data_IF_537488110222
#
_entry.id   IF_537488110222
#
_cell.length_a   1.000
_cell.length_b   1.000
_cell.length_c   1.000
_cell.angle_alpha   90.00
_cell.angle_beta   90.00
_cell.angle_gamma   90.00
#
_symmetry.space_group_name_H-M   'P 1'
#
loop_
_entity.id
_entity.type
_entity.pdbx_description
1 polymer ?
#
# COMPACT_ATOMS: atom_id res chain seq x y z
N UNK A 1 -33.05 -63.45 -39.34
CA UNK A 1 -33.97 -62.46 -38.70
C UNK A 1 -33.09 -61.80 -37.25
N UNK A 2 -32.32 -61.22 -37.81
CA UNK A 2 -31.53 -60.42 -36.09
C UNK A 2 -31.63 -59.42 -35.82
N UNK A 3 -32.33 -59.27 -34.84
CA UNK A 3 -32.60 -57.82 -34.25
C UNK A 3 -31.42 -57.51 -33.29
N UNK A 4 -31.04 -56.26 -33.94
CA UNK A 4 -29.84 -55.39 -33.46
C UNK A 4 -31.04 -54.02 -32.49
N UNK A 5 -30.44 -54.42 -31.32
CA UNK A 5 -31.11 -53.31 -30.40
C UNK A 5 -29.72 -52.52 -30.52
N UNK A 6 -30.72 -50.82 -30.57
CA UNK A 6 -29.64 -49.92 -30.66
C UNK A 6 -29.81 -49.11 -29.18
N UNK A 7 -28.80 -49.15 -28.42
CA UNK A 7 -28.50 -48.23 -26.87
C UNK A 7 -28.69 -46.66 -27.55
N UNK A 8 -29.63 -46.18 -26.99
CA UNK A 8 -29.73 -44.12 -26.82
C UNK A 8 -28.91 -44.22 -25.23
N UNK A 9 -27.76 -43.58 -25.33
CA UNK A 9 -26.84 -42.85 -24.27
C UNK A 9 -27.32 -41.83 -24.17
N UNK A 10 -27.85 -41.31 -23.59
CA UNK A 10 -28.44 -39.97 -22.61
C UNK A 10 -27.57 -39.39 -22.20
N UNK A 11 -26.52 -38.62 -22.85
CA UNK A 11 -25.75 -37.70 -22.43
C UNK A 11 -25.91 -36.59 -21.81
N UNK A 12 -26.55 -36.39 -20.18
CA UNK A 12 -26.78 -35.66 -19.64
C UNK A 12 -25.58 -34.42 -19.73
N UNK A 13 -25.89 -33.39 -20.68
CA UNK A 13 -24.99 -31.94 -20.50
C UNK A 13 -25.04 -31.14 -19.63
N UNK A 14 -24.29 -31.21 -18.76
CA UNK A 14 -24.32 -30.11 -17.49
C UNK A 14 -23.35 -28.93 -18.34
N UNK A 15 -24.68 -27.53 -18.65
CA UNK A 15 -24.24 -26.30 -18.72
C UNK A 15 -23.66 -25.93 -17.47
N UNK A 16 -22.55 -25.60 -17.15
CA UNK A 16 -21.72 -24.83 -16.63
C UNK A 16 -22.19 -23.30 -17.11
N UNK A 17 -23.49 -22.90 -16.21
CA UNK A 17 -23.22 -22.22 -16.43
C UNK A 17 -22.33 -20.85 -15.76
N UNK A 18 -21.67 -20.09 -16.81
CA UNK A 18 -20.97 -19.10 -16.38
C UNK A 18 -21.24 -18.13 -16.09
N UNK A 19 -21.66 -17.54 -14.58
CA UNK A 19 -22.11 -16.21 -14.13
C UNK A 19 -21.39 -15.61 -14.89
N UNK A 20 -21.33 -14.71 -15.71
CA UNK A 20 -21.13 -13.34 -15.84
C UNK A 20 -20.70 -12.80 -14.35
N UNK A 21 -19.70 -12.79 -14.13
CA UNK A 21 -19.44 -11.77 -12.65
C UNK A 21 -19.39 -10.37 -13.33
N UNK A 22 -20.37 -10.01 -12.79
CA UNK A 22 -20.74 -8.59 -13.47
C UNK A 22 -19.74 -7.66 -12.93
N UNK A 23 -18.61 -7.03 -13.53
CA UNK A 23 -17.69 -6.22 -13.02
C UNK A 23 -18.50 -5.12 -12.05
N UNK A 24 -17.82 -5.54 -10.97
CA UNK A 24 -18.13 -4.71 -10.11
C UNK A 24 -17.70 -3.22 -10.33
N UNK A 25 -18.38 -2.23 -10.23
CA UNK A 25 -18.60 -0.60 -10.21
C UNK A 25 -17.57 -0.03 -9.07
N UNK A 26 -16.10 0.56 -9.63
CA UNK A 26 -16.22 1.63 -8.39
C UNK A 26 -17.16 2.87 -8.34
N UNK A 27 -17.94 3.34 -7.52
CA UNK A 27 -18.91 4.12 -7.53
C UNK A 27 -18.77 5.23 -6.30
N UNK A 28 -17.84 5.02 -5.63
CA UNK A 28 -17.49 5.82 -4.28
C UNK A 28 -16.02 5.59 -3.98
N UNK A 29 -15.23 6.09 -4.78
CA UNK A 29 -13.83 5.24 -4.50
C UNK A 29 -13.28 6.69 -3.81
N UNK A 30 -12.64 6.45 -2.41
CA UNK A 30 -11.95 7.81 -1.70
C UNK A 30 -10.42 7.12 -1.66
N UNK A 31 -10.29 5.68 -0.97
CA UNK A 31 -9.18 5.32 -0.74
C UNK A 31 -8.95 4.44 -1.12
N UNK A 32 -7.06 4.07 -0.92
CA UNK A 32 -6.70 2.61 -1.72
C UNK A 32 -5.41 2.49 -0.74
N UNK A 33 -5.62 0.71 -0.43
CA UNK A 33 -4.42 0.26 0.37
C UNK A 33 -3.80 -0.64 0.22
N UNK A 34 -2.16 -1.07 0.17
CA UNK A 34 -1.85 -1.83 -0.37
C UNK A 34 -1.90 -3.28 1.04
N UNK A 35 -2.00 -4.53 0.54
CA UNK A 35 -2.08 -5.94 1.29
C UNK A 35 -0.64 -6.29 0.86
N UNK A 36 0.47 -6.21 1.57
CA UNK A 36 1.72 -6.84 1.14
C UNK A 36 1.29 -8.13 1.60
N UNK A 37 0.52 -8.78 1.95
CA UNK A 37 0.20 -10.34 2.47
C UNK A 37 -0.03 -11.03 1.15
N UNK A 38 -1.23 -10.28 0.60
CA UNK A 38 -1.78 -11.21 -0.36
C UNK A 38 -1.55 -10.56 -1.45
N UNK A 39 -0.74 -9.44 -1.82
CA UNK A 39 0.16 -8.92 -2.92
C UNK A 39 -1.04 -8.42 -4.20
N UNK A 40 -2.05 -7.23 -3.53
CA UNK A 40 -3.23 -6.39 -3.70
C UNK A 40 -4.05 -5.57 -3.09
N UNK A 41 -4.51 -4.57 -3.96
CA UNK A 41 -4.98 -3.71 -3.92
C UNK A 41 -6.56 -3.27 -3.31
N UNK A 42 -6.83 -2.72 -2.18
CA UNK A 42 -8.08 -2.64 -1.52
C UNK A 42 -8.83 -1.38 -1.42
N UNK A 43 -9.43 -1.21 -2.66
CA UNK A 43 -9.89 -0.01 -2.47
C UNK A 43 -11.54 0.27 -2.02
N UNK A 44 -11.21 1.17 -1.10
CA UNK A 44 -12.94 1.63 -0.56
C UNK A 44 -13.76 2.51 -1.17
N UNK A 45 -14.88 1.65 -1.52
CA UNK A 45 -15.74 2.15 -1.83
C UNK A 45 -17.36 2.58 -1.46
N UNK A 46 -17.16 2.85 -0.70
CA UNK A 46 -18.18 3.53 1.00
C UNK A 46 -18.58 1.79 0.90
N UNK A 47 -19.94 1.82 0.49
CA UNK A 47 -20.36 0.49 1.37
C UNK A 47 -19.89 -1.23 0.88
N UNK A 48 -18.80 -0.90 0.67
CA UNK A 48 -18.05 -1.89 0.00
C UNK A 48 -16.22 -1.94 0.23
N UNK A 49 -15.26 -2.62 0.17
CA UNK A 49 -14.15 -2.96 -0.07
C UNK A 49 -13.87 -3.92 -1.73
N UNK A 50 -13.39 -3.08 -2.40
CA UNK A 50 -13.27 -3.85 -3.52
C UNK A 50 -11.40 -4.45 -4.06
N UNK A 51 -11.07 -5.22 -4.63
CA UNK A 51 -10.26 -5.55 -4.86
C UNK A 51 -9.69 -5.17 -6.18
N UNK A 52 -8.68 -4.82 -6.22
CA UNK A 52 -7.93 -4.16 -7.37
C UNK A 52 -6.42 -4.60 -8.08
N UNK A 53 -6.66 -5.17 -9.55
CA UNK A 53 -5.26 -5.06 -10.15
C UNK A 53 -3.93 -4.01 -10.02
N UNK A 54 -2.77 -4.65 -10.49
CA UNK A 54 -2.02 -3.65 -10.60
C UNK A 54 -2.44 -2.52 -11.98
N UNK A 55 -3.20 -2.64 -12.53
CA UNK A 55 -3.87 -2.28 -13.52
C UNK A 55 -4.57 -0.72 -13.45
N UNK A 56 -5.45 -1.28 -11.90
CA UNK A 56 -6.43 -0.05 -11.37
C UNK A 56 -8.01 -0.72 -11.58
N UNK A 57 -7.72 -2.09 -12.38
CA UNK A 57 -8.79 -3.26 -12.87
C UNK A 57 -9.48 -3.58 -11.53
N UNK A 58 -11.27 -3.41 -11.70
CA UNK A 58 -11.66 -4.03 -10.28
C UNK A 58 -11.64 -5.77 -10.57
N UNK A 59 -11.20 -6.41 -9.42
CA UNK A 59 -11.13 -7.90 -9.92
C UNK A 59 -12.23 -8.61 -8.70
N UNK A 60 -12.88 -7.87 -7.58
CA UNK A 60 -13.85 -9.26 -6.72
C UNK A 60 -13.62 -8.11 -5.37
N UNK A 61 -14.79 -8.70 -4.72
CA UNK A 61 -14.96 -7.78 -2.93
C UNK A 61 -14.24 -8.60 -2.36
N UNK A 62 -13.63 -7.95 -1.24
CA UNK A 62 -12.55 -8.04 -0.64
C UNK A 62 -14.11 -8.53 0.54
N UNK A 63 -13.71 -9.65 0.67
CA UNK A 63 -14.97 -10.52 1.71
C UNK A 63 -16.32 -10.10 1.63
N UNK A 64 -17.15 -10.29 2.19
CA UNK A 64 -19.00 -10.48 2.26
C UNK A 64 -19.26 -9.37 2.50
N UNK A 65 -18.86 -8.34 3.59
CA UNK A 65 -19.40 -7.31 3.89
C UNK A 65 -18.44 -6.11 4.46
N UNK A 66 -17.41 -6.24 3.86
CA UNK A 66 -16.28 -4.68 4.77
C UNK A 66 -16.89 -3.42 4.14
N UNK A 67 -16.74 -2.64 5.14
CA UNK A 67 -17.52 -1.16 4.56
C UNK A 67 -15.66 -0.30 4.87
N UNK A 68 -15.97 0.72 3.92
CA UNK A 68 -15.03 1.65 4.22
C UNK A 68 -15.23 3.16 3.42
N UNK A 69 -15.65 3.64 3.71
CA UNK A 69 -16.58 5.32 3.82
C UNK A 69 -14.97 6.43 3.69
N UNK A 70 -14.22 6.28 3.98
CA UNK A 70 -12.95 7.20 3.64
C UNK A 70 -11.75 6.49 4.31
N UNK A 71 -10.31 7.13 4.99
CA UNK A 71 -9.59 6.76 5.23
C UNK A 71 -9.55 4.90 5.38
N UNK A 72 -8.39 4.55 4.77
CA UNK A 72 -7.83 2.91 5.09
C UNK A 72 -6.17 2.88 5.62
N UNK A 73 -6.12 1.69 6.65
CA UNK A 73 -4.68 1.50 7.18
C UNK A 73 -4.59 -0.05 6.81
N UNK A 74 -3.62 -0.69 6.31
CA UNK A 74 -2.81 -2.01 6.69
C UNK A 74 -2.32 -2.48 7.96
N UNK A 75 -2.41 -3.05 8.82
CA UNK A 75 -1.42 -3.10 9.91
C UNK A 75 -1.67 -4.52 10.18
N UNK A 76 -0.61 -5.30 10.40
CA UNK A 76 -0.38 -6.53 10.85
C UNK A 76 -1.07 -7.48 9.79
N UNK A 77 -2.21 -8.08 10.44
CA UNK A 77 -3.04 -9.27 9.08
C UNK A 77 -4.77 -8.15 8.97
N UNK A 78 -4.73 -7.43 9.22
CA UNK A 78 -5.90 -6.45 9.99
C UNK A 78 -6.06 -5.16 8.32
N UNK A 79 -7.04 -5.02 7.64
CA UNK A 79 -7.70 -4.16 6.52
C UNK A 79 -8.22 -3.01 8.03
N UNK A 80 -7.73 -1.89 8.89
CA UNK A 80 -8.76 -0.91 9.83
C UNK A 80 -9.09 -0.41 8.07
N UNK A 81 -9.95 0.57 8.64
CA UNK A 81 -11.03 1.48 8.12
C UNK A 81 -12.13 2.17 8.62
N UNK A 82 -12.54 3.22 7.98
CA UNK A 82 -13.20 4.31 8.73
C UNK A 82 -14.50 4.19 7.83
N UNK A 83 -15.79 3.90 9.18
CA UNK A 83 -17.35 3.65 8.69
C UNK A 83 -17.83 4.60 9.32
N UNK A 84 -18.51 5.97 8.76
CA UNK A 84 -18.98 6.92 9.69
C UNK A 84 -18.29 7.41 10.53
N UNK A 85 -18.52 7.16 11.80
CA UNK A 85 -17.88 7.59 13.14
C UNK A 85 -17.30 6.69 14.08
N UNK A 86 -16.86 5.24 13.40
CA UNK A 86 -16.23 3.96 13.64
C UNK A 86 -15.27 4.28 12.97
N UNK A 87 -14.26 3.03 13.77
CA UNK A 87 -13.20 2.34 13.12
C UNK A 87 -13.27 1.14 13.36
N UNK A 88 -13.34 0.38 12.11
CA UNK A 88 -13.61 -1.05 11.64
C UNK A 88 -12.11 -1.79 11.36
N UNK A 89 -12.27 -3.13 12.10
CA UNK A 89 -11.24 -4.09 11.91
C UNK A 89 -11.40 -5.44 10.80
N UNK A 90 -10.94 -5.39 10.07
CA UNK A 90 -11.09 -6.13 9.17
C UNK A 90 -10.33 -7.32 8.67
N UNK A 91 -10.33 -8.80 9.13
CA UNK A 91 -9.23 -10.02 8.71
C UNK A 91 -8.80 -9.89 7.17
N UNK A 92 -7.24 -9.79 7.04
CA UNK A 92 -7.05 -9.62 5.44
C UNK A 92 -7.37 -11.42 4.67
N UNK A 93 -7.66 -12.10 5.23
CA UNK A 93 -7.45 -13.21 4.53
C UNK A 93 -9.17 -13.80 4.55
N UNK A 94 -10.08 -13.62 5.22
CA UNK A 94 -11.64 -13.35 5.07
C UNK A 94 -12.39 -12.33 4.69
N UNK A 95 -12.20 -11.43 5.07
CA UNK A 95 -12.79 -10.01 5.15
C UNK A 95 -13.68 -10.21 5.96
N UNK A 96 -13.43 -10.69 7.45
CA UNK A 96 -14.45 -10.31 8.14
C UNK A 96 -14.37 -9.10 9.00
N UNK A 97 -15.28 -9.18 9.81
CA UNK A 97 -14.80 -7.92 10.52
C UNK A 97 -14.36 -8.90 12.08
N UNK A 98 -13.14 -8.14 12.57
CA UNK A 98 -12.35 -8.69 13.82
C UNK A 98 -12.78 -7.68 14.93
N UNK A 99 -12.50 -6.54 14.98
CA UNK A 99 -13.00 -5.76 15.76
C UNK A 99 -14.09 -4.00 15.33
N UNK A 100 -14.23 -3.21 16.16
CA UNK A 100 -14.54 -1.80 15.94
C UNK A 100 -14.75 -1.84 16.76
N UNK A 101 -14.44 -0.28 17.03
CA UNK A 101 -14.89 1.03 17.77
C UNK A 101 -15.78 2.33 17.10
N UNK A 102 -16.61 2.91 17.89
CA UNK A 102 -17.13 4.12 17.55
C UNK A 102 -16.78 5.35 18.88
N UNK A 103 -16.46 5.85 17.99
CA UNK A 103 -15.70 7.52 18.75
C UNK A 103 -16.94 8.37 18.90
N UNK A 104 -17.20 8.51 20.21
CA UNK A 104 -18.54 9.43 20.44
C UNK A 104 -18.14 10.53 20.28
N UNK A 105 -19.29 11.55 19.88
CA UNK A 105 -18.61 12.83 19.89
C UNK A 105 -18.09 12.98 18.02
N UNK A 106 -17.53 12.58 17.49
CA UNK A 106 -16.97 12.79 16.46
C UNK A 106 -17.83 13.24 15.08
N UNK A 107 -17.48 14.06 14.62
CA UNK A 107 -18.60 14.60 13.79
C UNK A 107 -17.97 14.27 11.91
N UNK A 108 -16.77 13.77 11.67
CA UNK A 108 -16.68 13.47 10.52
C UNK A 108 -15.51 12.99 10.40
N UNK A 109 -14.71 11.83 10.63
CA UNK A 109 -13.63 10.96 10.34
C UNK A 109 -13.41 10.81 9.21
N UNK A 110 -12.12 10.97 8.48
CA UNK A 110 -11.61 11.34 7.19
C UNK A 110 -10.05 10.41 6.98
N UNK A 111 -8.84 11.02 7.43
CA UNK A 111 -7.79 10.63 7.39
C UNK A 111 -7.23 9.31 8.22
N UNK A 112 -6.14 8.22 8.26
CA UNK A 112 -6.00 7.42 9.43
C UNK A 112 -4.66 6.97 9.24
N UNK A 113 -3.70 6.98 10.11
CA UNK A 113 -2.36 6.22 9.88
C UNK A 113 -2.26 5.28 11.08
N UNK A 114 -1.61 4.62 10.98
CA UNK A 114 -1.09 3.31 11.67
C UNK A 114 0.52 3.32 12.18
N UNK A 115 0.34 2.60 13.43
CA UNK A 115 1.76 2.12 13.67
C UNK A 115 2.10 0.78 13.81
N UNK A 116 3.62 0.30 13.61
CA UNK A 116 3.50 -1.59 13.84
C UNK A 116 3.03 -1.91 15.85
N UNK A 117 3.06 -0.94 16.48
CA UNK A 117 2.13 -0.86 17.80
C UNK A 117 0.46 -1.42 18.06
N UNK A 118 0.03 -0.96 17.51
CA UNK A 118 -1.50 -1.60 17.46
C UNK A 118 -2.42 -0.14 17.86
N UNK A 119 -1.44 0.95 17.07
CA UNK A 119 -2.11 2.34 17.44
C UNK A 119 -2.46 2.46 16.24
N UNK A 120 -3.79 3.20 15.84
CA UNK A 120 -4.56 4.01 14.52
C UNK A 120 -4.94 5.18 14.92
N UNK A 121 -4.47 6.36 14.47
CA UNK A 121 -4.89 7.16 14.76
C UNK A 121 -5.72 7.93 13.03
N UNK A 122 -6.33 9.26 13.74
CA UNK A 122 -8.03 9.68 12.74
C UNK A 122 -8.09 10.75 13.03
N UNK A 123 -8.08 11.68 12.02
CA UNK A 123 -8.55 12.59 11.70
C UNK A 123 -9.94 13.14 12.00
N UNK A 124 -10.70 14.14 12.62
CA UNK A 124 -12.16 14.44 12.23
C UNK A 124 -12.23 15.75 11.88
N UNK A 125 -12.37 15.56 10.36
CA UNK A 125 -12.58 16.87 9.15
C UNK A 125 -13.12 18.14 9.87
N UNK A 126 -14.94 18.06 10.52
CA UNK A 126 -15.50 18.64 10.78
C UNK A 126 -15.02 19.42 11.92
N UNK A 127 -14.73 18.62 13.00
CA UNK A 127 -14.28 19.30 14.27
C UNK A 127 -13.16 19.40 14.93
N UNK A 128 -11.96 19.18 13.46
CA UNK A 128 -10.41 19.88 13.46
C UNK A 128 -9.46 18.89 14.66
N UNK A 129 -10.39 17.72 14.78
CA UNK A 129 -9.50 17.08 16.04
C UNK A 129 -9.09 15.69 15.49
N UNK A 130 -7.91 14.99 16.33
CA UNK A 130 -7.18 14.26 16.35
C UNK A 130 -7.72 13.18 17.46
N UNK A 131 -7.96 11.51 17.07
CA UNK A 131 -8.03 10.97 17.84
C UNK A 131 -6.84 9.90 17.73
N UNK A 132 -6.69 9.03 18.91
CA UNK A 132 -5.40 7.87 19.06
C UNK A 132 -6.42 7.10 19.36
N UNK A 133 -6.81 5.64 18.96
CA UNK A 133 -7.21 4.21 19.06
C UNK A 133 -5.83 3.24 19.33
N UNK A 134 -5.98 2.59 20.17
CA UNK A 134 -5.44 1.36 20.96
C UNK A 134 -6.25 -0.24 20.34
N UNK A 135 -5.65 -0.74 19.24
CA UNK A 135 -6.25 -2.11 18.80
C UNK A 135 -5.19 -3.43 19.66
N UNK A 136 -4.65 -2.87 20.16
CA UNK A 136 -3.62 -4.20 21.32
C UNK A 136 -4.41 -5.09 21.93
N UNK A 137 -6.07 -4.72 22.75
CA UNK A 137 -6.90 -5.83 22.40
C UNK A 137 -8.20 -5.38 21.77
N UNK A 138 -8.23 -6.49 20.67
CA UNK A 138 -9.04 -6.61 19.61
C UNK A 138 -10.89 -6.73 19.91
N UNK A 139 -10.84 -7.04 21.48
CA UNK A 139 -11.97 -7.42 21.72
C UNK A 139 -12.57 -6.26 22.51
N UNK A 140 -11.88 -5.17 23.39
CA UNK A 140 -12.25 -4.12 24.25
C UNK A 140 -11.11 -3.55 23.26
N UNK A 141 -11.35 -2.32 22.15
CA UNK A 141 -10.19 -1.34 21.93
C UNK A 141 -10.56 0.34 22.45
N UNK A 142 -9.75 0.67 22.79
CA UNK A 142 -9.98 2.31 23.86
C UNK A 142 -9.41 3.24 22.41
N UNK A 143 -9.78 4.59 22.72
CA UNK A 143 -9.26 5.89 21.95
C UNK A 143 -9.39 6.82 23.27
N UNK A 144 -8.36 7.91 22.58
CA UNK A 144 -8.24 8.98 23.45
C UNK A 144 -8.70 9.93 22.55
N UNK A 145 -9.11 11.99 22.55
CA UNK A 145 -8.63 12.83 21.79
C UNK A 145 -7.35 12.96 22.24
N UNK A 146 -6.27 13.19 21.36
CA UNK A 146 -5.06 13.06 21.58
C UNK A 146 -4.84 15.11 20.98
N UNK A 147 -5.79 15.48 20.01
CA UNK A 147 -5.58 17.24 19.71
C UNK A 147 -6.94 17.34 19.84
N UNK A 148 -6.83 18.47 20.52
CA UNK A 148 -8.79 18.90 20.75
C UNK A 148 -9.04 20.29 19.59
N UNK A 149 -8.04 20.32 18.68
CA UNK A 149 -8.01 21.87 17.49
C UNK A 149 -6.29 21.98 17.20
N UNK A 150 -6.90 21.13 15.58
CA UNK A 150 -5.82 21.80 14.76
C UNK A 150 -5.77 22.76 14.28
N UNK A 151 -6.60 23.51 14.41
CA UNK A 151 -7.16 25.21 13.75
C UNK A 151 -7.08 24.78 12.30
N UNK A 152 -6.69 24.08 11.60
CA UNK A 152 -7.12 24.21 10.19
C UNK A 152 -7.99 22.84 10.27
N UNK A 153 -8.91 22.59 9.14
CA UNK A 153 -9.15 21.29 8.54
C UNK A 153 -8.47 20.09 8.37
N UNK A 154 -8.23 19.34 9.21
CA UNK A 154 -7.36 18.34 8.61
C UNK A 154 -8.14 17.38 7.64
N UNK A 155 -7.37 16.22 6.96
CA UNK A 155 -7.68 15.38 5.60
C UNK A 155 -6.56 13.99 6.05
N UNK A 156 -5.98 13.97 5.11
CA UNK A 156 -5.72 12.42 5.51
C UNK A 156 -4.07 12.59 6.30
N UNK A 157 -3.04 11.89 6.84
CA UNK A 157 -2.58 11.79 7.69
C UNK A 157 -1.61 10.34 7.73
N UNK A 158 -0.25 10.59 7.80
CA UNK A 158 0.65 9.31 7.76
C UNK A 158 1.64 9.04 8.85
N UNK A 159 2.10 8.53 9.07
CA UNK A 159 2.91 8.18 10.18
C UNK A 159 4.62 8.43 9.72
N UNK A 160 5.53 8.95 10.49
CA UNK A 160 6.52 9.49 10.11
C UNK A 160 7.51 8.77 11.26
N UNK A 161 7.83 7.61 11.27
CA UNK A 161 8.47 6.85 12.26
C UNK A 161 9.69 7.45 12.34
N UNK A 162 10.38 7.75 11.57
CA UNK A 162 12.15 7.98 11.70
C UNK A 162 12.13 9.34 12.39
N UNK A 163 10.93 10.67 12.85
CA UNK A 163 10.56 11.29 13.67
C UNK A 163 9.52 11.44 14.71
N UNK A 164 9.12 10.14 14.71
CA UNK A 164 8.28 10.02 15.76
C UNK A 164 7.42 11.06 15.69
N UNK A 165 6.13 10.91 15.00
CA UNK A 165 5.30 12.20 14.29
C UNK A 165 4.09 11.74 13.51
N UNK A 166 3.15 12.04 13.38
CA UNK A 166 2.13 12.19 12.49
C UNK A 166 2.74 13.26 11.80
N UNK A 167 2.45 13.29 10.10
CA UNK A 167 2.33 13.99 9.39
C UNK A 167 1.16 14.00 8.46
N UNK A 168 0.06 15.55 8.68
CA UNK A 168 -1.21 15.38 8.46
C UNK A 168 -1.53 16.75 7.48
N UNK A 169 -1.92 16.28 6.26
CA UNK A 169 -2.40 17.58 5.72
C UNK A 169 -3.85 18.15 5.53
N UNK A 170 -4.09 19.49 5.47
CA UNK A 170 -4.98 20.24 5.34
C UNK A 170 -6.24 20.56 4.28
N UNK A 171 -7.55 20.26 4.12
CA UNK A 171 -8.63 20.84 3.43
C UNK A 171 -8.35 22.39 3.38
N UNK A 172 -9.10 23.24 2.24
CA UNK A 172 -9.37 24.25 1.81
C UNK A 172 -8.37 25.25 1.04
N UNK A 173 -8.39 26.53 1.44
CA UNK A 173 -8.34 27.31 0.40
C UNK A 173 -6.49 26.97 -0.69
N UNK A 174 -6.45 27.66 -1.47
CA UNK A 174 -4.89 28.01 -2.03
C UNK A 174 -3.91 27.73 -1.55
N UNK A 175 -3.85 28.20 -0.23
CA UNK A 175 -2.67 27.57 0.62
C UNK A 175 -3.15 27.11 1.64
N UNK A 176 -3.14 25.48 1.70
CA UNK A 176 -3.40 24.51 2.49
C UNK A 176 -2.44 24.60 3.14
N UNK A 177 -2.23 23.66 4.22
CA UNK A 177 -0.86 23.70 5.29
C UNK A 177 -0.48 22.13 4.99
N UNK A 178 0.34 21.94 5.48
CA UNK A 178 1.02 20.45 5.68
C UNK A 178 1.59 20.21 6.90
N UNK A 179 1.14 19.86 8.18
CA UNK A 179 1.49 20.12 9.47
C UNK A 179 1.74 18.53 10.34
N UNK A 180 2.62 18.55 11.22
CA UNK A 180 3.40 17.65 11.74
C UNK A 180 2.28 18.00 13.30
N UNK A 181 2.20 16.36 14.00
CA UNK A 181 2.00 16.25 15.44
C UNK A 181 3.12 15.35 16.05
N UNK A 182 3.91 15.90 17.15
CA UNK A 182 4.57 14.79 17.81
C UNK A 182 3.79 13.80 18.47
N UNK A 183 4.49 12.87 18.53
CA UNK A 183 4.04 11.54 19.33
C UNK A 183 4.42 11.65 20.67
N UNK A 184 5.17 12.19 20.93
CA UNK A 184 6.21 12.70 22.56
C UNK A 184 5.14 13.52 23.31
N UNK A 185 4.60 14.68 23.06
CA UNK A 185 4.20 15.41 23.37
C UNK A 185 2.81 15.83 22.97
N UNK A 186 2.55 15.38 21.85
CA UNK A 186 1.22 15.78 21.06
C UNK A 186 0.91 17.25 20.44
N UNK A 187 2.21 17.97 20.27
CA UNK A 187 2.68 19.34 19.55
C UNK A 187 2.69 19.11 18.39
N UNK A 188 1.22 20.19 18.19
CA UNK A 188 1.18 20.48 16.97
C UNK A 188 1.87 21.88 16.08
N UNK A 189 3.03 21.65 14.74
CA UNK A 189 3.50 22.46 14.16
C UNK A 189 3.22 22.35 12.79
N UNK A 190 3.56 23.64 12.30
CA UNK A 190 3.62 23.65 10.69
C UNK A 190 4.68 23.27 9.99
N UNK A 191 4.59 22.62 8.89
CA UNK A 191 5.89 21.80 8.35
C UNK A 191 5.71 22.87 7.17
N UNK A 192 5.20 23.09 6.32
CA UNK A 192 5.12 23.58 5.18
C UNK A 192 3.56 24.43 4.56
N UNK A 193 3.68 25.96 4.81
CA UNK A 193 2.75 26.72 4.27
C UNK A 193 3.03 26.96 2.74
N UNK A 194 1.78 25.97 1.75
CA UNK A 194 1.79 25.87 0.67
C UNK A 194 1.35 27.04 -0.11
N UNK A 195 1.73 26.90 -1.39
CA UNK A 195 1.37 28.43 -2.34
C UNK A 195 1.03 27.79 -3.64
N UNK A 196 -0.72 28.49 -4.09
CA UNK A 196 -0.97 27.80 -4.87
C UNK A 196 -1.60 25.93 -4.90
N UNK A 197 -1.83 25.49 -3.73
CA UNK A 197 -2.03 24.01 -3.68
C UNK A 197 -2.91 24.22 -2.46
N UNK A 198 -4.19 23.39 -2.88
CA UNK A 198 -5.53 23.54 -1.79
C UNK A 198 -6.55 22.79 -2.03
N UNK A 199 -6.90 22.39 -0.64
CA UNK A 199 -7.87 20.82 -0.95
C UNK A 199 -6.76 19.95 -1.15
N UNK A 200 -6.02 19.70 -0.18
CA UNK A 200 -4.93 18.57 -0.45
C UNK A 200 -6.15 17.43 0.83
N UNK A 201 -5.67 16.74 -0.17
CA UNK A 201 -6.81 15.84 0.74
C UNK A 201 -5.70 13.95 0.96
N UNK A 202 -5.01 13.10 0.34
CA UNK A 202 -4.01 12.07 0.89
C UNK A 202 -3.13 12.96 1.09
N UNK A 203 -1.99 11.84 1.81
CA UNK A 203 -0.83 11.83 1.94
C UNK A 203 -0.10 10.87 2.52
N UNK A 204 1.04 10.16 2.17
CA UNK A 204 1.95 9.04 2.20
C UNK A 204 3.30 9.09 2.35
N UNK A 205 3.62 8.23 3.16
CA UNK A 205 5.41 8.31 2.64
C UNK A 205 5.84 6.83 1.96
N UNK A 206 7.15 7.45 1.42
CA UNK A 206 8.24 6.08 1.09
C UNK A 206 8.92 5.95 1.92
N UNK A 207 9.47 4.79 2.54
CA UNK A 207 11.02 4.28 2.88
C UNK A 207 11.91 5.33 2.96
N UNK A 208 12.19 5.82 2.43
CA UNK A 208 13.42 6.96 1.99
C UNK A 208 13.44 8.34 2.87
N UNK A 209 11.65 7.87 3.34
CA UNK A 209 11.56 9.58 3.88
C UNK A 209 11.17 10.34 3.26
N UNK A 210 10.52 10.42 1.78
CA UNK A 210 10.03 10.96 1.36
C UNK A 210 8.00 11.09 1.66
N UNK A 211 7.43 12.33 1.13
CA UNK A 211 5.84 12.47 1.92
C UNK A 211 5.45 12.38 0.01
N UNK A 212 4.35 12.08 -0.55
CA UNK A 212 3.74 12.44 -1.42
C UNK A 212 2.32 12.74 -0.75
N UNK A 213 2.31 14.01 -1.55
CA UNK A 213 0.93 14.90 -1.31
C UNK A 213 -0.20 14.97 -2.29
N UNK A 214 -1.49 14.47 -1.67
CA UNK A 214 -2.69 14.89 -2.97
C UNK A 214 -3.75 15.93 -3.05
N UNK A 215 -3.64 16.66 -4.05
CA UNK A 215 -4.34 17.50 -3.94
C UNK A 215 -5.32 17.61 -5.20
N UNK A 216 -6.84 18.54 -5.07
CA UNK A 216 -7.94 18.46 -5.86
C UNK A 216 -7.25 19.89 -6.69
N UNK A 217 -6.87 21.43 -5.65
CA UNK A 217 -6.87 22.27 -6.64
C UNK A 217 -5.75 22.83 -6.54
N UNK A 218 -4.44 22.89 -7.77
CA UNK A 218 -4.85 22.00 -9.04
C UNK A 218 -5.08 20.30 -8.43
N UNK A 219 -5.70 19.78 -9.20
CA UNK A 219 -5.47 18.14 -9.41
C UNK A 219 -4.01 17.60 -9.39
N UNK A 220 -3.11 17.17 -8.81
CA UNK A 220 -1.38 16.75 -8.66
C UNK A 220 -1.16 15.78 -7.44
N UNK A 221 -0.66 15.35 -7.65
CA UNK A 221 0.33 15.02 -6.53
C UNK A 221 1.89 15.58 -6.45
N UNK A 222 2.42 15.92 -5.10
CA UNK A 222 3.80 16.88 -4.90
C UNK A 222 4.55 16.01 -4.13
N UNK A 223 5.26 15.73 -4.74
CA UNK A 223 6.70 14.95 -3.58
C UNK A 223 7.14 15.58 -2.68
N UNK A 224 7.53 15.29 -1.57
CA UNK A 224 8.55 16.95 -0.64
C UNK A 224 9.55 15.49 -0.05
N UNK A 225 11.03 16.08 0.22
CA UNK A 225 11.74 15.47 1.19
C UNK A 225 11.43 15.28 2.55
N UNK A 226 12.09 14.51 2.91
CA UNK A 226 11.59 14.17 4.96
C UNK A 226 12.03 15.29 5.48
N UNK A 227 12.21 16.46 5.21
CA UNK A 227 12.20 18.09 5.98
C UNK A 227 11.55 18.70 5.13
N UNK A 228 10.41 18.73 4.33
CA UNK A 228 9.87 19.51 3.26
C UNK A 228 10.41 20.56 2.83
N UNK A 229 11.61 20.61 2.99
CA UNK A 229 12.44 21.80 2.28
C UNK A 229 12.45 21.53 0.74
N UNK A 230 12.29 20.90 -0.19
CA UNK A 230 12.59 20.90 -0.99
C UNK A 230 10.97 19.54 -1.70
N UNK A 231 10.25 20.23 -2.70
CA UNK A 231 9.45 19.81 -3.47
C UNK A 231 9.62 19.05 -4.84
N UNK A 232 8.43 18.28 -5.32
CA UNK A 232 8.69 18.49 -7.18
C UNK A 232 7.26 17.87 -7.05
N UNK A 233 6.88 18.11 -8.69
CA UNK A 233 5.81 17.73 -9.09
C UNK A 233 5.64 16.67 -9.81
N UNK A 234 4.86 15.25 -9.15
CA UNK A 234 4.99 13.98 -10.19
C UNK A 234 3.90 13.77 -11.29
N UNK A 235 4.84 13.31 -12.40
CA UNK A 235 3.42 13.70 -13.48
C UNK A 235 3.13 11.88 -13.31
N UNK A 236 1.64 12.23 -13.76
CA UNK A 236 0.80 11.00 -13.48
C UNK A 236 0.72 10.16 -14.86
N UNK A 237 0.60 9.08 -15.15
CA UNK A 237 0.16 8.75 -16.32
C UNK A 237 -0.98 8.25 -16.10
N UNK A 238 -2.43 8.22 -17.06
CA UNK A 238 -3.35 8.27 -17.03
C UNK A 238 -4.39 9.74 -16.28
N UNK A 239 -3.69 10.49 -15.90
CA UNK A 239 -4.49 11.91 -15.29
C UNK A 239 -4.56 11.37 -14.02
N UNK A 240 -5.53 12.60 -13.70
CA UNK A 240 -5.86 13.25 -11.98
C UNK A 240 -7.18 13.57 -12.11
N UNK A 241 -7.67 13.37 -11.52
CA UNK A 241 -9.53 13.68 -11.05
C UNK A 241 -9.89 13.76 -9.91
N UNK A 242 -9.55 14.70 -8.82
CA UNK A 242 -9.45 14.86 -7.90
C UNK A 242 -9.15 13.43 -6.79
N UNK A 243 -7.73 13.17 -6.66
CA UNK A 243 -6.86 12.25 -6.51
C UNK A 243 -7.08 12.79 -4.69
N UNK A 244 -8.03 11.47 -4.06
CA UNK A 244 -7.97 11.39 -2.70
C UNK A 244 -6.78 10.86 -2.03
N UNK A 245 -6.97 9.95 -0.87
CA UNK A 245 -6.25 9.14 0.22
C UNK A 245 -5.50 8.37 -0.51
N UNK A 246 -4.23 8.63 -1.11
CA UNK A 246 -3.20 7.68 -1.95
C UNK A 246 -2.56 6.95 -0.53
N UNK A 247 -1.82 5.67 -1.50
CA UNK A 247 -1.19 4.88 -0.40
C UNK A 247 0.34 4.45 -1.20
N UNK A 248 1.17 4.14 -0.49
CA UNK A 248 2.21 3.75 -1.00
C UNK A 248 2.67 2.67 -1.02
N UNK A 249 2.94 1.78 -2.06
CA UNK A 249 3.14 0.27 -2.08
C UNK A 249 4.62 -0.04 -1.68
N UNK A 250 5.25 -0.32 -0.67
CA UNK A 250 6.58 0.17 -0.57
C UNK A 250 7.07 -1.52 -1.06
N UNK A 251 6.74 -2.20 -1.14
CA UNK A 251 7.27 -4.10 -1.61
C UNK A 251 7.33 -3.83 -2.73
N UNK A 252 6.94 -2.67 -3.72
CA UNK A 252 6.96 -2.74 -4.72
C UNK A 252 6.82 -0.99 -5.25
N UNK A 253 7.61 0.02 -4.59
CA UNK A 253 7.93 1.14 -5.00
C UNK A 253 6.96 2.04 -5.75
N UNK A 254 5.65 1.51 -5.57
CA UNK A 254 4.54 2.29 -6.62
C UNK A 254 3.82 2.97 -5.00
N UNK A 255 3.19 4.32 -5.86
CA UNK A 255 2.32 4.84 -5.10
C UNK A 255 1.25 4.75 -6.05
N UNK A 256 -0.01 4.55 -5.16
CA UNK A 256 -1.09 3.75 -5.56
C UNK A 256 -2.48 5.46 -5.40
N UNK A 257 -3.10 6.08 -6.42
CA UNK A 257 -3.48 7.16 -6.88
C UNK A 257 -5.14 6.48 -6.60
N UNK A 258 -6.04 6.96 -6.01
CA UNK A 258 -7.61 7.00 -6.27
C UNK A 258 -8.24 8.28 -6.64
N UNK A 259 -8.75 7.83 -7.91
CA UNK A 259 -8.94 9.47 -8.49
C UNK A 259 -11.00 9.61 -8.04
N UNK A 260 -11.11 9.95 -7.06
CA UNK A 260 -12.37 10.42 -6.30
C UNK A 260 -13.61 10.92 -7.33
N UNK A 261 -13.12 11.52 -8.38
CA UNK A 261 -13.77 11.94 -9.10
C UNK A 261 -15.19 11.19 -10.45
N UNK A 262 -13.76 10.06 -10.81
CA UNK A 262 -14.29 9.40 -11.65
C UNK A 262 -14.15 8.36 -11.09
N UNK A 263 -13.64 7.48 -10.51
CA UNK A 263 -13.72 6.29 -9.86
C UNK A 263 -12.50 5.63 -10.31
N UNK A 264 -11.78 6.10 -10.83
CA UNK A 264 -10.07 5.03 -11.21
C UNK A 264 -9.37 4.88 -10.34
N UNK A 265 -8.49 3.86 -10.30
CA UNK A 265 -7.03 4.04 -9.79
C UNK A 265 -5.78 3.94 -10.25
N UNK A 266 -4.75 5.28 -10.22
CA UNK A 266 -3.79 4.78 -11.23
C UNK A 266 -2.38 4.95 -10.10
N UNK A 267 -1.11 4.50 -11.13
CA UNK A 267 -0.41 4.00 -10.29
C UNK A 267 1.08 4.36 -10.74
N UNK A 268 2.00 4.96 -9.74
CA UNK A 268 3.21 5.53 -10.10
C UNK A 268 4.50 4.56 -9.18
N UNK A 269 4.94 3.88 -10.31
CA UNK A 269 6.35 3.40 -10.24
C UNK A 269 7.53 4.07 -10.32
N UNK A 270 8.55 4.10 -9.03
CA UNK A 270 9.28 4.86 -8.83
C UNK A 270 10.51 4.21 -9.50
N UNK A 271 10.49 2.62 -9.23
CA UNK A 271 11.57 2.24 -9.59
C UNK A 271 12.75 2.80 -10.99
N UNK A 272 14.01 3.03 -10.71
CA UNK A 272 14.59 3.07 -12.16
C UNK A 272 14.30 2.93 -12.95
N UNK A 273 13.70 3.37 -14.00
CA UNK A 273 13.46 2.55 -15.51
C UNK A 273 15.06 2.57 -15.77
N UNK A 274 15.76 1.99 -15.79
CA UNK A 274 17.18 1.61 -16.06
C UNK A 274 17.46 0.30 -16.24
N UNK A 275 16.19 -0.93 -16.38
CA UNK A 275 16.82 -2.00 -17.86
C UNK A 275 15.98 -1.66 -18.31
N UNK A 276 16.70 -1.92 -19.91
CA UNK A 276 16.26 -2.57 -20.69
C UNK A 276 15.45 -3.33 -20.84
N UNK A 277 14.12 -2.95 -21.52
CA UNK A 277 12.32 -3.74 -21.32
C UNK A 277 13.44 -5.30 -22.19
N UNK A 278 13.57 -6.06 -21.22
CA UNK A 278 13.57 -7.81 -21.76
C UNK A 278 12.34 -7.80 -21.38
N UNK A 279 11.39 -8.10 -22.63
CA UNK A 279 9.91 -8.55 -22.30
C UNK A 279 9.79 -10.48 -21.85
N UNK A 280 10.87 -10.35 -20.82
CA UNK A 280 10.62 -11.97 -20.21
C UNK A 280 10.15 -11.15 -18.68
N UNK A 281 8.79 -11.37 -18.14
CA UNK A 281 8.40 -11.58 -16.82
C UNK A 281 9.57 -11.77 -16.04
N UNK A 282 9.64 -11.17 -14.77
CA UNK A 282 10.09 -11.67 -13.86
C UNK A 282 9.79 -12.10 -13.13
N UNK A 283 9.92 -13.44 -13.11
CA UNK A 283 9.27 -14.77 -12.87
C UNK A 283 9.65 -15.06 -11.42
N UNK A 284 10.50 -14.60 -10.72
CA UNK A 284 10.85 -14.75 -9.39
C UNK A 284 10.48 -13.29 -7.93
N UNK A 285 9.88 -12.24 -8.84
CA UNK A 285 9.45 -11.30 -7.87
C UNK A 285 10.52 -10.70 -7.38
N UNK A 286 11.74 -10.25 -7.40
CA UNK A 286 12.96 -10.37 -6.54
C UNK A 286 12.96 -8.77 -6.11
N UNK A 287 12.79 -8.48 -4.71
CA UNK A 287 12.96 -7.05 -4.37
C UNK A 287 13.95 -6.88 -2.70
N UNK A 288 14.94 -6.62 -2.74
CA UNK A 288 15.33 -6.25 -1.52
C UNK A 288 15.31 -4.61 -0.55
N UNK A 289 15.00 -4.97 0.25
CA UNK A 289 14.59 -3.61 1.12
C UNK A 289 15.42 -3.68 2.90
N UNK A 290 16.06 -2.78 3.31
CA UNK A 290 16.40 -1.27 2.64
C UNK A 290 17.19 -1.35 1.25
N UNK A 291 17.32 -0.63 0.63
CA UNK A 291 18.45 -0.79 -0.37
C UNK A 291 18.83 0.82 -0.65
N UNK A 292 19.78 1.74 -0.24
CA UNK A 292 21.32 0.69 -0.04
C UNK A 292 20.91 0.04 1.21
N UNK A 293 21.93 -1.48 1.07
CA UNK A 293 21.46 -2.30 1.79
C UNK A 293 22.52 -2.15 3.90
N UNK A 294 21.68 -2.24 4.37
CA UNK A 294 22.03 -2.50 5.43
C UNK A 294 22.28 -3.89 6.45
N UNK A 295 22.34 -4.71 7.33
CA UNK A 295 22.61 -5.23 7.99
C UNK A 295 21.42 -5.93 8.47
N UNK A 296 20.35 -5.21 7.93
CA UNK A 296 18.65 -5.58 8.23
C UNK A 296 17.94 -5.56 7.19
N UNK A 297 18.52 -5.18 6.01
CA UNK A 297 17.70 -5.71 4.55
C UNK A 297 17.83 -7.02 4.57
N UNK A 298 16.24 -7.00 3.99
CA UNK A 298 15.44 -8.42 3.73
C UNK A 298 15.39 -8.59 2.19
N UNK A 299 16.51 -9.22 1.51
CA UNK A 299 15.91 -10.05 0.24
C UNK A 299 14.80 -10.98 -0.19
N UNK A 300 13.85 -10.79 -0.63
CA UNK A 300 12.78 -11.75 -1.14
C UNK A 300 12.93 -11.78 -2.54
N UNK A 301 12.01 -13.34 -2.53
CA UNK A 301 11.65 -13.78 -4.26
C UNK A 301 10.65 -14.69 -3.81
N UNK A 302 10.46 -15.06 -4.87
CA UNK A 302 9.35 -16.46 -5.31
C UNK A 302 9.71 -17.15 -6.25
N UNK A 303 9.76 -18.56 -5.65
CA UNK A 303 9.97 -19.88 -6.53
C UNK A 303 8.79 -20.32 -6.97
N UNK A 304 9.00 -20.54 -8.37
CA UNK A 304 7.80 -21.24 -8.89
C UNK A 304 7.97 -23.18 -8.41
N UNK A 305 9.37 -23.80 -8.90
CA UNK A 305 9.62 -24.72 -8.85
C UNK A 305 10.62 -25.00 -7.77
N UNK A 306 10.15 -25.64 -6.75
CA UNK A 306 10.79 -26.39 -5.56
C UNK A 306 12.09 -27.40 -6.78
N UNK A 307 13.20 -26.50 -6.06
CA UNK A 307 14.60 -27.17 -6.09
C UNK A 307 16.29 -26.48 -5.69
N UNK A 308 17.10 -27.17 -6.01
CA UNK A 308 18.28 -25.93 -6.04
C UNK A 308 18.82 -24.69 -6.44
N UNK A 309 18.52 -23.66 -5.50
CA UNK A 309 18.64 -22.29 -5.35
C UNK A 309 19.88 -21.60 -4.92
N UNK A 310 20.59 -20.78 -6.01
CA UNK A 310 21.62 -20.23 -5.49
C UNK A 310 21.50 -18.95 -5.03
N UNK A 311 22.14 -18.24 -4.43
CA UNK A 311 21.57 -16.19 -3.99
C UNK A 311 23.11 -16.25 -4.04
N UNK A 312 23.49 -15.39 -4.99
CA UNK A 312 24.92 -15.10 -5.26
C UNK A 312 24.90 -13.23 -5.51
N UNK A 313 25.95 -12.65 -5.13
CA UNK A 313 26.20 -11.19 -5.68
C UNK A 313 27.24 -11.24 -6.42
N UNK A 314 26.87 -9.93 -7.69
CA UNK A 314 27.50 -10.29 -8.62
C UNK A 314 28.14 -8.60 -8.47
N UNK A 315 29.07 -7.99 -9.04
CA UNK A 315 29.71 -6.77 -9.64
C UNK A 315 29.32 -6.13 -11.01
N UNK A 316 29.27 -4.72 -10.91
CA UNK A 316 29.11 -4.58 -12.41
C UNK A 316 29.95 -5.03 -13.41
N UNK A 317 30.90 -6.02 -13.03
CA UNK A 317 31.62 -6.48 -14.18
C UNK A 317 31.19 -8.03 -14.56
N UNK A 318 30.31 -8.50 -13.55
CA UNK A 318 29.76 -9.65 -13.51
C UNK A 318 30.17 -10.62 -12.89
N UNK A 319 31.12 -10.74 -12.12
CA UNK A 319 32.10 -11.45 -10.94
C UNK A 319 31.18 -11.79 -9.94
N UNK A 320 31.31 -12.94 -9.57
CA UNK A 320 30.76 -13.15 -8.22
C UNK A 320 31.55 -12.48 -7.44
N UNK A 321 31.13 -11.57 -6.47
CA UNK A 321 31.56 -11.14 -5.22
C UNK A 321 31.64 -12.15 -3.98
N UNK A 322 30.69 -12.20 -3.91
CA UNK A 322 30.12 -13.14 -2.84
C UNK A 322 28.58 -14.35 -3.12
N UNK A 323 28.81 -15.52 -2.16
CA UNK A 323 27.61 -16.79 -2.82
C UNK A 323 27.17 -16.61 -1.02
N UNK A 324 25.94 -16.18 -1.09
CA UNK A 324 25.34 -16.36 0.42
C UNK A 324 24.63 -17.87 0.67
N UNK A 325 23.81 -18.35 -0.56
CA UNK A 325 23.15 -19.52 -0.39
C UNK A 325 23.34 -20.45 -0.98
N UNK A 326 23.28 -21.60 -1.10
CA UNK A 326 23.37 -22.63 -2.28
C UNK A 326 22.45 -24.32 -1.80
N UNK A 327 21.30 -24.35 -1.75
CA UNK A 327 20.35 -25.24 -1.02
C UNK A 327 18.72 -25.53 -1.86
N UNK A 328 18.14 -26.40 -1.38
CA UNK A 328 17.01 -26.84 -2.26
C UNK A 328 16.38 -26.39 -1.11
N UNK A 329 15.18 -25.31 -1.79
CA UNK A 329 14.60 -24.38 -1.66
C UNK A 329 12.87 -24.93 -2.21
N UNK A 330 11.71 -24.90 -1.23
CA UNK A 330 10.42 -25.37 -1.83
C UNK A 330 10.07 -24.27 -2.62
N UNK A 331 9.07 -24.64 -3.16
CA UNK A 331 7.87 -23.85 -4.27
C UNK A 331 7.30 -22.46 -3.69
N UNK A 332 7.68 -21.52 -2.92
CA UNK A 332 7.23 -20.62 -1.94
C UNK A 332 8.00 -19.25 -2.02
N UNK A 333 7.48 -18.07 -1.64
CA UNK A 333 8.14 -16.88 -0.76
C UNK A 333 9.33 -17.30 -0.21
N UNK A 334 10.44 -16.52 -0.40
CA UNK A 334 11.22 -16.64 0.29
C UNK A 334 11.84 -15.26 0.93
N UNK A 335 12.28 -15.68 2.35
CA UNK A 335 12.39 -13.91 3.10
C UNK A 335 14.03 -13.90 2.92
N UNK A 336 15.02 -13.74 2.84
CA UNK A 336 16.51 -13.68 3.46
C UNK A 336 17.50 -12.52 3.89
N UNK A 337 17.20 -12.49 5.00
CA UNK A 337 17.85 -11.26 5.71
C UNK A 337 19.21 -11.30 5.76
N UNK A 338 19.85 -10.24 4.86
CA UNK A 338 20.96 -9.74 3.85
C UNK A 338 22.33 -10.19 5.19
N UNK A 339 22.36 -9.19 5.92
CA UNK A 339 23.19 -9.44 7.29
C UNK A 339 24.47 -8.80 6.93
N UNK A 340 25.87 -8.43 7.42
CA UNK A 340 26.59 -7.88 7.42
C UNK A 340 27.43 -7.96 5.98
N UNK A 341 27.45 -7.34 5.33
CA UNK A 341 28.59 -8.00 4.34
C UNK A 341 29.56 -7.23 4.04
N UNK A 342 31.05 -7.86 3.88
CA UNK A 342 32.05 -7.17 3.50
C UNK A 342 32.37 -6.46 2.07
N UNK A 343 31.32 -5.77 1.46
CA UNK A 343 31.23 -5.29 0.15
C UNK A 343 31.77 -3.39 0.13
N UNK A 344 32.58 -3.40 -0.58
CA UNK A 344 32.95 -1.24 -0.41
C UNK A 344 31.69 -1.27 -1.27
N UNK A 345 32.05 0.30 -0.47
CA UNK A 345 30.37 0.94 -1.21
C UNK A 345 30.34 1.04 -2.53
N UNK A 346 29.28 0.68 -3.56
CA UNK A 346 28.90 0.90 -4.64
C UNK A 346 27.59 -0.01 -5.42
N UNK A 347 27.71 -0.15 -6.60
CA UNK A 347 26.59 -0.56 -6.92
C UNK A 347 26.38 -2.02 -7.49
N UNK A 348 25.87 -3.32 -7.00
CA UNK A 348 25.70 -4.29 -7.17
C UNK A 348 24.59 -5.28 -7.73
N UNK A 349 24.41 -6.52 -8.05
CA UNK A 349 22.98 -7.28 -8.32
C UNK A 349 23.15 -8.25 -7.39
N UNK A 350 21.18 -8.64 -7.01
CA UNK A 350 21.59 -9.99 -6.42
C UNK A 350 21.47 -11.07 -7.59
N UNK A 351 22.28 -12.60 -7.97
CA UNK A 351 21.69 -13.04 -8.68
C UNK A 351 21.46 -14.45 -8.21
N UNK A 352 20.20 -14.83 -8.52
CA UNK A 352 19.45 -15.64 -7.71
C UNK A 352 18.96 -16.93 -9.23
N UNK A 353 19.68 -18.22 -8.58
CA UNK A 353 19.24 -19.10 -9.86
C UNK A 353 18.19 -20.20 -9.05
N UNK A 354 17.15 -21.07 -9.68
CA UNK A 354 16.66 -22.03 -9.43
C UNK A 354 16.71 -22.87 -10.59
N UNK A 355 17.38 -24.24 -10.55
CA UNK A 355 17.68 -24.91 -11.69
C UNK A 355 17.64 -23.88 -13.25
N UNK A 356 17.16 -24.01 -13.57
CA UNK A 356 17.60 -23.21 -15.20
C UNK A 356 16.80 -21.96 -14.99
N UNK A 357 16.57 -21.40 -14.00
CA UNK A 357 16.04 -20.49 -14.15
C UNK A 357 16.98 -19.44 -13.40
N UNK A 358 17.66 -17.99 -13.84
CA UNK A 358 18.37 -16.91 -13.95
C UNK A 358 17.42 -15.82 -13.31
N UNK A 359 17.84 -15.38 -12.42
CA UNK A 359 17.22 -13.47 -12.34
C UNK A 359 18.41 -12.32 -11.27
N UNK A 360 18.45 -11.49 -12.33
CA UNK A 360 19.50 -10.58 -11.26
C UNK A 360 18.54 -9.32 -10.83
N UNK A 361 18.96 -8.93 -9.76
CA UNK A 361 18.43 -7.50 -8.75
C UNK A 361 19.54 -6.76 -8.36
N UNK A 362 19.39 -5.16 -8.65
CA UNK A 362 20.00 -4.42 -8.48
C UNK A 362 19.97 -3.55 -7.29
N UNK A 363 21.58 -3.44 -6.86
CA UNK A 363 21.07 -2.80 -4.50
C UNK A 363 22.44 -2.11 -4.87
N UNK A 364 22.73 -1.00 -3.97
CA UNK A 364 23.24 -0.27 -3.51
C UNK A 364 24.71 -0.95 -2.37
N UNK A 365 25.13 -0.76 -2.06
CA UNK A 365 26.09 -0.84 -0.33
C UNK A 365 26.81 0.34 0.06
#
# INVERSE_FOLDING_TARGET
MKLLYATVLSGTFFFLQHQDVMAQQLTSLESVEYDPINHRFLAGNGSNVIEVDNNGDEMDYFGSDPEADYGMEVMGNALYAIVGTSVKAYDLTSGLEISSITISGAAFLNGMACDDDHRVWVTDFNDKTIYEIDFSDLANPTYVMVVDDTVTTPNGICYDEANNRLVFVNWGSSNAKIKAMSLTDYAVTTLVNTSGIGNIDGIDNDNYGNFFVASWSPNRITKYNNDFSVSEIITVSGGLSAPADIAYAEDIDTLVIPNSNNNTVVFVGFTPSSVVESTESNPMAISCYPNPITSQSVLSFQLKNAGETKIEIIDSQGRIVEQLLNENLPAVRHKFVVGELDLSPGSYLWRITNGEDTQVYPFIK
#
